data_IF_975394323680
#
_entry.id   IF_975394323680
#
_cell.length_a   1.000
_cell.length_b   1.000
_cell.length_c   1.000
_cell.angle_alpha   90.00
_cell.angle_beta   90.00
_cell.angle_gamma   90.00
#
_symmetry.space_group_name_H-M   'P 1'
#
loop_
_entity.id
_entity.type
_entity.pdbx_description
1 polymer ?
#
# COMPACT_ATOMS: atom_id res chain seq x y z
N UNK A 1 15.88 -0.61 -87.36
CA UNK A 1 15.65 0.56 -86.22
C UNK A 1 14.36 -0.02 -85.50
N UNK A 2 13.27 0.15 -86.30
CA UNK A 2 11.67 -0.33 -85.92
C UNK A 2 11.21 -1.52 -84.60
N UNK A 3 12.15 -2.37 -84.52
CA UNK A 3 12.30 -3.36 -83.68
C UNK A 3 13.10 -2.81 -82.32
N UNK A 4 14.13 -2.26 -82.45
CA UNK A 4 14.74 -1.87 -81.55
C UNK A 4 14.20 -1.21 -80.35
N UNK A 5 13.55 -0.27 -81.32
CA UNK A 5 12.25 0.97 -80.25
C UNK A 5 11.25 0.19 -79.65
N UNK A 6 10.85 -0.86 -80.23
CA UNK A 6 10.00 -1.58 -79.57
C UNK A 6 9.97 -2.36 -78.11
N UNK A 7 11.38 -3.12 -78.27
CA UNK A 7 11.87 -3.65 -77.07
C UNK A 7 12.37 -2.33 -76.05
N UNK A 8 12.46 -1.18 -76.38
CA UNK A 8 12.91 -0.24 -75.32
C UNK A 8 11.45 -0.12 -74.74
N UNK A 9 10.56 0.40 -75.51
CA UNK A 9 9.06 0.75 -74.53
C UNK A 9 8.40 -0.52 -74.13
N UNK A 10 8.78 -1.83 -74.25
CA UNK A 10 8.48 -2.63 -73.62
C UNK A 10 8.89 -3.10 -72.30
N UNK A 11 10.37 -2.51 -72.18
CA UNK A 11 11.25 -2.64 -70.90
C UNK A 11 10.78 -0.92 -70.08
N UNK A 12 10.30 -0.32 -70.67
CA UNK A 12 9.85 0.86 -69.82
C UNK A 12 8.65 0.70 -68.72
N UNK A 13 7.94 -0.17 -69.35
CA UNK A 13 6.63 -0.46 -69.10
C UNK A 13 6.46 -1.46 -67.56
N UNK A 14 7.23 -2.26 -67.68
CA UNK A 14 7.94 -3.23 -66.47
C UNK A 14 9.06 -2.87 -65.60
N UNK A 15 9.16 -1.45 -65.55
CA UNK A 15 9.82 -0.42 -64.69
C UNK A 15 8.82 0.04 -63.51
N UNK A 16 7.31 0.37 -63.91
CA UNK A 16 6.03 1.37 -63.12
C UNK A 16 5.28 -0.05 -62.56
N UNK A 17 5.64 -0.83 -62.57
CA UNK A 17 4.64 -1.99 -61.75
C UNK A 17 5.17 -2.40 -60.73
N UNK A 18 6.30 -2.06 -59.93
CA UNK A 18 7.06 -2.79 -58.77
C UNK A 18 7.31 -1.61 -57.42
N UNK A 19 6.15 -0.08 -57.67
CA UNK A 19 5.62 0.10 -56.65
C UNK A 19 4.53 -0.15 -55.91
N UNK A 20 4.85 -1.39 -55.64
CA UNK A 20 3.77 -1.92 -54.54
C UNK A 20 3.67 -0.69 -53.43
N UNK A 21 2.44 0.28 -53.05
CA UNK A 21 2.14 1.00 -51.83
C UNK A 21 2.18 -0.45 -50.96
N UNK A 22 3.67 -0.44 -50.29
CA UNK A 22 3.86 -0.78 -48.84
C UNK A 22 3.76 0.80 -48.63
N UNK A 23 2.81 1.28 -48.29
CA UNK A 23 2.61 2.08 -47.35
C UNK A 23 3.30 1.76 -46.10
N UNK A 24 3.92 2.68 -45.30
CA UNK A 24 4.52 2.01 -43.88
C UNK A 24 3.25 2.04 -43.12
N UNK A 25 2.49 0.80 -42.99
CA UNK A 25 1.57 1.08 -42.19
C UNK A 25 2.09 1.99 -41.01
N UNK A 26 1.02 3.10 -40.68
CA UNK A 26 1.42 3.83 -39.46
C UNK A 26 1.17 2.73 -37.70
N UNK A 27 2.20 3.02 -37.07
CA UNK A 27 2.32 2.32 -36.36
C UNK A 27 0.89 1.95 -35.22
N UNK A 28 0.46 0.90 -35.08
CA UNK A 28 -0.80 1.00 -34.97
C UNK A 28 -0.71 1.45 -32.93
N UNK A 29 -1.73 2.14 -32.97
CA UNK A 29 -2.04 2.37 -30.95
C UNK A 29 -1.66 0.90 -30.38
N UNK A 30 -0.66 1.64 -29.57
CA UNK A 30 -0.93 0.08 -28.45
C UNK A 30 -1.82 0.59 -27.47
N UNK A 31 -2.44 -0.47 -27.45
CA UNK A 31 -3.68 -0.71 -26.55
C UNK A 31 -3.38 -1.58 -25.63
N UNK A 32 -1.93 -2.01 -25.39
CA UNK A 32 -1.86 -2.70 -23.94
C UNK A 32 -2.24 -1.94 -22.74
N UNK A 33 -3.41 -2.75 -21.48
CA UNK A 33 -3.61 -2.02 -20.85
C UNK A 33 -2.47 -1.46 -19.80
N UNK A 34 -2.76 -0.64 -18.95
CA UNK A 34 -1.79 0.16 -17.89
C UNK A 34 -1.98 0.78 -16.72
N UNK A 35 -1.47 -0.09 -15.50
CA UNK A 35 -1.39 0.95 -14.39
C UNK A 35 -0.77 1.76 -14.14
N UNK A 36 -1.31 2.74 -13.71
CA UNK A 36 -0.84 4.13 -13.60
C UNK A 36 -0.65 4.38 -11.62
N UNK A 37 0.58 3.88 -11.27
CA UNK A 37 0.44 4.01 -9.41
C UNK A 37 1.20 5.26 -8.58
N UNK A 38 0.55 6.04 -7.70
CA UNK A 38 1.00 6.93 -7.00
C UNK A 38 1.36 6.54 -5.76
N UNK A 39 3.11 6.58 -5.67
CA UNK A 39 3.48 6.20 -4.19
C UNK A 39 3.39 7.40 -3.03
N UNK A 40 3.53 7.41 -2.26
CA UNK A 40 3.60 8.19 -0.98
C UNK A 40 4.70 8.50 -1.04
N UNK A 41 5.03 10.15 -0.55
CA UNK A 41 6.01 10.19 -0.41
C UNK A 41 7.00 10.07 0.21
N UNK A 42 8.40 9.43 -0.14
CA UNK A 42 9.44 8.78 0.20
C UNK A 42 9.14 7.60 0.72
N UNK A 43 8.07 6.85 -0.36
CA UNK A 43 7.51 5.51 0.12
C UNK A 43 7.94 4.17 -0.38
N UNK A 44 8.75 4.39 -1.22
CA UNK A 44 9.35 2.84 -2.02
C UNK A 44 10.85 3.19 -0.71
N UNK A 45 10.95 1.49 -0.29
CA UNK A 45 12.33 1.18 0.32
C UNK A 45 11.62 1.17 1.96
N UNK A 46 10.58 1.49 2.64
CA UNK A 46 9.68 1.21 3.44
C UNK A 46 10.29 -0.36 3.97
N UNK A 47 10.08 -1.03 3.43
CA UNK A 47 10.54 -2.56 3.70
C UNK A 47 8.93 -3.06 4.36
N UNK A 48 7.90 -2.66 3.95
CA UNK A 48 6.52 -2.74 4.04
C UNK A 48 5.22 -2.17 3.14
N UNK A 49 4.53 -1.63 3.51
CA UNK A 49 3.66 -0.78 3.09
C UNK A 49 3.28 -0.77 1.73
N UNK A 50 4.60 0.11 1.20
CA UNK A 50 4.49 0.56 0.15
C UNK A 50 5.62 -0.43 -1.08
N UNK A 51 6.36 -1.17 -0.33
CA UNK A 51 7.15 -2.01 -1.25
C UNK A 51 6.31 -3.39 -1.16
N UNK A 52 5.55 -3.36 -0.73
CA UNK A 52 4.37 -4.64 -0.74
C UNK A 52 2.96 -4.56 -2.02
N UNK A 53 2.69 -3.01 -1.65
CA UNK A 53 1.94 -2.47 -3.21
C UNK A 53 3.16 -2.84 -4.73
N UNK A 54 4.18 -2.16 -4.48
CA UNK A 54 4.81 -2.60 -5.65
C UNK A 54 5.10 -3.82 -6.04
N UNK A 55 5.12 -4.59 -5.16
CA UNK A 55 5.55 -6.00 -5.78
C UNK A 55 3.87 -6.91 -6.17
N UNK A 56 3.33 -6.43 -5.30
CA UNK A 56 1.60 -7.19 -6.16
C UNK A 56 1.24 -6.33 -7.30
N UNK A 57 1.70 -5.07 -7.99
CA UNK A 57 1.54 -4.55 -9.23
C UNK A 57 2.28 -5.00 -10.09
N UNK A 58 3.69 -4.95 -9.82
CA UNK A 58 4.33 -5.96 -10.84
C UNK A 58 4.28 -7.55 -10.92
N UNK A 59 3.82 -8.09 -9.97
CA UNK A 59 3.21 -9.42 -10.12
C UNK A 59 2.25 -9.24 -10.85
N UNK A 60 1.29 -8.97 -10.69
CA UNK A 60 -0.03 -8.33 -11.31
C UNK A 60 0.29 -8.26 -12.90
N UNK A 61 1.01 -7.10 -12.88
CA UNK A 61 1.32 -7.11 -14.73
C UNK A 61 2.22 -7.32 -15.08
N UNK A 62 2.88 -8.39 -14.49
CA UNK A 62 3.69 -9.49 -15.02
C UNK A 62 2.85 -10.50 -15.62
N UNK A 63 2.26 -10.80 -14.87
CA UNK A 63 1.05 -12.11 -14.76
C UNK A 63 0.01 -12.09 -16.48
N UNK A 64 -0.08 -10.55 -16.25
CA UNK A 64 -1.85 -10.10 -17.22
C UNK A 64 -0.94 -9.03 -18.63
N UNK A 65 0.64 -9.12 -18.77
CA UNK A 65 1.19 -8.45 -20.02
C UNK A 65 0.36 -7.04 -19.47
N UNK A 66 1.02 -6.34 -18.14
CA UNK A 66 0.33 -5.37 -18.80
C UNK A 66 1.51 -4.12 -18.48
N UNK A 67 1.48 -2.89 -19.14
CA UNK A 67 2.32 -1.58 -18.78
C UNK A 67 2.61 -1.18 -17.34
N UNK A 68 2.97 -0.92 -16.91
CA UNK A 68 3.39 0.45 -15.62
C UNK A 68 3.55 1.65 -15.88
N UNK A 69 3.63 2.06 -15.22
CA UNK A 69 4.39 3.73 -14.49
C UNK A 69 4.34 4.09 -13.32
N UNK A 70 5.46 4.01 -12.71
CA UNK A 70 5.28 4.02 -11.51
C UNK A 70 5.40 5.64 -10.82
N UNK A 71 4.74 6.31 -10.30
CA UNK A 71 5.08 7.68 -10.12
C UNK A 71 5.11 7.96 -8.52
N UNK A 72 6.38 8.83 -8.09
CA UNK A 72 6.49 9.13 -6.90
C UNK A 72 7.17 10.62 -6.57
N UNK A 73 6.13 10.91 -5.67
CA UNK A 73 5.98 12.42 -5.67
C UNK A 73 6.99 12.71 -4.37
N UNK A 74 7.85 13.66 -4.24
CA UNK A 74 8.67 14.35 -3.75
C UNK A 74 8.35 15.02 -2.99
N UNK A 75 7.61 15.83 -3.09
CA UNK A 75 6.48 16.52 -1.95
C UNK A 75 4.89 16.83 -2.25
N UNK A 76 3.98 16.94 -1.58
CA UNK A 76 2.68 17.09 -1.90
C UNK A 76 2.17 18.13 -2.49
N UNK A 77 2.46 19.10 -2.99
CA UNK A 77 2.28 19.30 -4.26
C UNK A 77 2.70 18.95 -5.89
N UNK A 78 3.75 18.31 -5.77
CA UNK A 78 3.76 17.07 -6.74
C UNK A 78 2.97 16.03 -7.15
N UNK A 79 2.55 15.22 -6.11
CA UNK A 79 1.36 14.63 -5.71
C UNK A 79 -0.07 14.76 -6.09
N UNK A 80 -0.07 16.21 -5.39
CA UNK A 80 -1.46 17.16 -6.15
C UNK A 80 -1.14 17.12 -7.71
N UNK A 81 -0.40 17.66 -8.21
CA UNK A 81 -0.31 17.73 -9.61
C UNK A 81 -0.18 16.51 -10.50
N UNK A 82 0.48 15.07 -10.22
CA UNK A 82 -0.43 14.19 -10.70
C UNK A 82 -1.53 14.02 -10.66
N UNK A 83 -2.34 13.74 -9.12
CA UNK A 83 -3.58 13.50 -8.88
C UNK A 83 -4.70 14.42 -10.01
N UNK A 84 -4.29 16.11 -10.49
CA UNK A 84 -5.03 16.67 -10.54
C UNK A 84 -4.91 16.76 -12.36
N UNK A 85 -3.56 16.13 -12.76
CA UNK A 85 -3.74 15.30 -13.93
C UNK A 85 -4.41 13.99 -14.61
N UNK A 86 -4.59 13.32 -13.58
CA UNK A 86 -5.54 12.16 -13.76
C UNK A 86 -6.62 12.39 -13.57
N UNK A 87 -7.38 13.32 -13.10
CA UNK A 87 -8.70 13.91 -12.87
C UNK A 87 -9.09 14.36 -14.25
N UNK A 88 -8.15 15.40 -14.99
CA UNK A 88 -8.30 16.31 -16.27
C UNK A 88 -7.80 15.81 -17.46
N UNK A 89 -7.30 14.54 -17.39
CA UNK A 89 -6.90 13.91 -18.38
C UNK A 89 -8.13 13.81 -19.39
N UNK A 90 -7.83 13.46 -20.85
CA UNK A 90 -9.18 13.71 -21.71
C UNK A 90 -9.24 11.71 -22.06
N UNK A 91 -10.57 11.41 -22.16
CA UNK A 91 -11.31 10.26 -22.08
C UNK A 91 -10.45 9.63 -23.55
N UNK A 92 -9.94 10.15 -24.22
CA UNK A 92 -9.30 9.83 -25.51
C UNK A 92 -7.79 8.77 -25.28
N UNK A 93 -7.70 8.34 -24.12
CA UNK A 93 -6.56 7.51 -24.18
C UNK A 93 -6.49 6.06 -25.34
N UNK A 94 -5.83 6.06 -25.69
CA UNK A 94 -5.47 4.54 -26.81
C UNK A 94 -5.66 3.17 -25.79
N UNK A 95 -5.34 3.34 -24.95
CA UNK A 95 -5.21 2.26 -23.97
C UNK A 95 -5.90 2.05 -22.66
N UNK A 96 -6.64 1.54 -22.01
CA UNK A 96 -7.60 1.27 -20.99
C UNK A 96 -6.64 1.56 -19.91
N UNK A 97 -6.55 2.16 -18.75
CA UNK A 97 -5.70 2.56 -17.98
C UNK A 97 -6.60 3.03 -15.93
N UNK A 98 -6.24 1.66 -15.46
CA UNK A 98 -6.11 1.82 -13.71
C UNK A 98 -5.24 3.28 -12.93
N UNK A 99 -5.75 4.14 -12.64
CA UNK A 99 -5.14 4.77 -11.88
C UNK A 99 -5.15 4.40 -10.20
N UNK A 100 -3.91 4.73 -9.75
CA UNK A 100 -4.01 4.01 -8.36
C UNK A 100 -2.92 4.71 -7.51
N UNK A 101 -3.86 5.30 -6.43
CA UNK A 101 -3.76 6.26 -5.34
C UNK A 101 -3.53 5.59 -4.05
N UNK A 102 -2.28 5.72 -3.84
CA UNK A 102 -1.83 4.73 -2.36
C UNK A 102 -1.76 5.66 -0.66
N UNK A 103 -1.90 6.50 -1.35
CA UNK A 103 -1.38 7.55 0.12
C UNK A 103 -2.73 8.51 0.47
N UNK A 104 -2.72 8.14 1.66
CA UNK A 104 -4.58 8.54 2.14
C UNK A 104 -4.02 9.40 2.77
N UNK A 105 -3.22 10.78 2.36
CA UNK A 105 -3.39 11.96 2.97
C UNK A 105 -3.94 12.77 1.87
N UNK A 106 -4.08 12.22 0.52
CA UNK A 106 -5.05 12.94 -0.77
C UNK A 106 -6.47 12.96 -0.71
N UNK A 107 -6.31 12.35 0.75
CA UNK A 107 -8.48 12.11 0.41
C UNK A 107 -8.93 12.79 0.34
N UNK A 108 -9.26 14.30 1.18
CA UNK A 108 -9.93 15.15 0.96
C UNK A 108 -9.76 16.00 -0.66
N UNK A 109 -8.24 15.92 -1.49
CA UNK A 109 -8.28 16.47 -2.75
C UNK A 109 -9.19 15.03 -3.76
N UNK A 110 -8.82 14.32 -3.58
CA UNK A 110 -9.27 12.97 -4.37
C UNK A 110 -10.72 13.21 -4.21
N UNK A 111 -11.88 13.45 -3.16
CA UNK A 111 -13.24 13.58 -2.76
C UNK A 111 -13.33 15.15 -3.44
N UNK A 112 -12.58 16.17 -2.86
CA UNK A 112 -12.97 17.43 -3.99
C UNK A 112 -12.74 17.37 -5.71
N UNK A 113 -11.58 16.56 -6.42
CA UNK A 113 -11.95 16.62 -7.29
C UNK A 113 -12.55 15.18 -8.17
N UNK A 114 -12.92 14.45 -7.20
CA UNK A 114 -13.79 13.56 -8.16
C UNK A 114 -14.85 13.68 -9.20
N UNK A 115 -15.69 14.62 -8.51
CA UNK A 115 -17.01 15.34 -9.89
C UNK A 115 -15.92 15.81 -11.63
N UNK A 116 -15.00 15.93 -11.10
CA UNK A 116 -14.30 16.32 -12.42
C UNK A 116 -13.77 15.05 -13.33
N UNK A 117 -13.81 13.79 -12.94
CA UNK A 117 -12.85 12.92 -12.98
C UNK A 117 -14.17 12.12 -14.42
N UNK A 118 -13.86 11.97 -15.60
CA UNK A 118 -14.73 11.26 -16.32
C UNK A 118 -14.46 10.03 -16.19
N UNK A 119 -14.62 9.18 -15.28
CA UNK A 119 -14.69 7.26 -15.72
C UNK A 119 -15.54 6.94 -16.79
N UNK A 120 -14.67 5.95 -17.62
CA UNK A 120 -15.26 5.05 -18.23
C UNK A 120 -14.48 3.68 -18.25
N UNK A 121 -15.00 2.56 -18.84
CA UNK A 121 -14.27 1.63 -19.38
C UNK A 121 -12.91 1.51 -19.86
N UNK A 122 -12.28 2.43 -19.87
CA UNK A 122 -10.43 3.07 -20.63
C UNK A 122 -10.01 3.96 -19.35
N UNK A 123 -10.99 4.48 -18.81
CA UNK A 123 -10.27 4.97 -17.59
C UNK A 123 -10.93 4.82 -16.20
N UNK A 124 -10.44 4.53 -15.05
CA UNK A 124 -10.67 4.12 -13.78
C UNK A 124 -9.58 4.58 -12.95
N UNK A 125 -10.00 4.61 -11.67
CA UNK A 125 -9.04 4.99 -10.57
C UNK A 125 -9.87 4.27 -9.38
N UNK A 126 -8.77 4.22 -8.64
CA UNK A 126 -8.07 3.65 -7.19
C UNK A 126 -8.04 3.81 -6.25
N UNK A 127 -8.57 4.35 -5.44
CA UNK A 127 -8.48 5.37 -3.93
C UNK A 127 -7.49 4.36 -2.44
N UNK A 128 -6.73 4.11 -2.47
CA UNK A 128 -6.87 3.14 -1.39
C UNK A 128 -6.66 3.77 0.30
N UNK A 129 -6.99 3.32 1.48
CA UNK A 129 -7.36 3.75 2.43
C UNK A 129 -8.29 4.42 3.18
N UNK A 130 -9.04 4.63 2.44
CA UNK A 130 -10.07 5.43 2.98
C UNK A 130 -11.72 4.32 2.99
N UNK A 131 -12.70 5.14 3.90
CA UNK A 131 -13.82 4.64 4.32
C UNK A 131 -14.80 5.64 3.47
N UNK A 132 -14.23 5.98 2.94
CA UNK A 132 -15.62 7.21 1.84
C UNK A 132 -15.95 6.46 0.74
N UNK A 133 -17.34 6.31 0.32
CA UNK A 133 -17.50 6.01 -1.04
C UNK A 133 -17.56 7.55 -1.82
N UNK A 134 -16.62 7.48 -2.94
CA UNK A 134 -16.09 8.58 -4.05
C UNK A 134 -17.11 8.21 -4.93
N UNK A 135 -17.97 9.67 -4.99
CA UNK A 135 -19.05 8.96 -6.43
C UNK A 135 -17.52 9.25 -7.65
N UNK A 136 -17.93 8.06 -8.64
CA UNK A 136 -16.67 7.93 -9.69
C UNK A 136 -15.36 7.41 -9.03
N UNK A 137 -14.67 7.28 -8.32
CA UNK A 137 -13.77 6.51 -8.65
C UNK A 137 -14.24 5.06 -7.21
N UNK A 138 -13.32 4.50 -7.61
CA UNK A 138 -12.70 2.91 -6.63
C UNK A 138 -12.21 3.20 -5.12
N UNK A 139 -13.24 2.68 -4.62
CA UNK A 139 -12.04 2.94 -3.19
C UNK A 139 -12.06 1.65 -2.50
N UNK A 140 -10.92 1.34 -2.20
CA UNK A 140 -10.79 0.41 -1.12
C UNK A 140 -10.08 0.85 0.32
N UNK A 141 -10.71 0.32 1.36
CA UNK A 141 -10.65 0.18 2.83
C UNK A 141 -9.97 -0.79 3.26
N UNK A 142 -8.86 -0.75 4.09
CA UNK A 142 -7.95 -1.56 4.88
C UNK A 142 -8.64 -1.22 6.57
N UNK A 143 -9.56 -2.49 7.33
CA UNK A 143 -9.63 -2.34 8.42
C UNK A 143 -8.38 -2.66 9.11
N UNK A 144 -7.85 -1.99 10.18
CA UNK A 144 -6.33 -2.35 11.12
C UNK A 144 -7.04 -2.28 12.35
N UNK A 145 -8.43 -1.70 13.14
CA UNK A 145 -8.77 -1.93 14.54
C UNK A 145 -8.66 -3.54 15.08
N UNK A 146 -8.78 -4.69 14.50
CA UNK A 146 -8.74 -5.79 14.79
C UNK A 146 -7.61 -6.77 15.25
N UNK A 147 -6.88 -6.51 13.80
CA UNK A 147 -5.60 -6.75 13.79
C UNK A 147 -4.49 -6.39 14.86
N UNK A 148 -4.37 -5.05 14.82
CA UNK A 148 -3.91 -4.47 16.67
C UNK A 148 -4.34 -4.90 17.92
N UNK A 149 -6.00 -4.60 17.83
CA UNK A 149 -6.42 -5.42 18.90
C UNK A 149 -5.57 -6.76 19.44
N UNK A 150 -5.69 -7.79 18.32
CA UNK A 150 -5.08 -8.72 18.51
C UNK A 150 -3.53 -8.43 18.80
N UNK A 151 -2.97 -7.92 18.53
CA UNK A 151 -1.26 -7.46 18.95
C UNK A 151 -1.52 -7.25 20.25
N UNK A 152 -2.24 -6.39 20.69
CA UNK A 152 -2.65 -5.73 22.24
C UNK A 152 -2.62 -6.85 23.24
N UNK A 153 -3.89 -7.71 22.34
CA UNK A 153 -3.90 -9.20 23.26
C UNK A 153 -2.99 -9.91 23.63
N UNK A 154 -2.03 -10.08 22.60
CA UNK A 154 -0.50 -10.69 22.84
C UNK A 154 0.58 -9.90 23.59
N UNK A 155 0.97 -8.67 23.32
CA UNK A 155 1.34 -7.88 24.09
C UNK A 155 1.16 -8.06 25.82
N UNK A 156 -0.21 -7.62 26.14
CA UNK A 156 -0.34 -7.52 27.54
C UNK A 156 -0.01 -9.60 28.12
N UNK A 157 0.28 -10.22 27.41
CA UNK A 157 0.65 -11.65 27.45
C UNK A 157 1.44 -12.14 27.91
N UNK A 158 2.77 -11.04 27.62
CA UNK A 158 4.25 -11.16 27.35
C UNK A 158 4.59 -10.94 29.10
N UNK A 159 5.26 -11.37 29.75
CA UNK A 159 5.14 -11.24 31.22
C UNK A 159 6.36 -10.38 31.84
N UNK A 160 7.16 -9.87 30.86
CA UNK A 160 8.44 -8.92 30.93
C UNK A 160 7.65 -7.17 29.80
N UNK A 161 6.54 -7.34 29.81
CA UNK A 161 5.86 -6.18 29.15
C UNK A 161 4.98 -5.64 29.88
N UNK A 162 5.09 -4.54 30.11
CA UNK A 162 4.52 -3.88 31.12
C UNK A 162 3.92 -2.46 30.79
N UNK A 163 5.17 -1.59 30.31
CA UNK A 163 4.79 -0.57 29.53
C UNK A 163 4.95 -0.38 27.89
N UNK A 164 4.02 0.51 27.50
CA UNK A 164 4.50 0.53 25.86
C UNK A 164 4.08 1.74 25.51
N UNK A 165 5.22 2.09 24.35
CA UNK A 165 5.44 3.33 23.60
C UNK A 165 4.93 2.82 22.58
N UNK A 166 3.70 3.95 21.70
CA UNK A 166 3.20 3.50 20.58
C UNK A 166 3.52 4.81 19.80
N UNK A 167 4.43 5.05 18.57
CA UNK A 167 4.89 6.01 17.92
C UNK A 167 3.86 6.11 16.50
N UNK A 168 2.84 7.08 16.21
CA UNK A 168 2.34 7.21 14.87
C UNK A 168 2.99 8.44 14.12
N UNK A 169 3.16 8.19 13.13
CA UNK A 169 3.79 8.84 11.62
C UNK A 169 3.53 10.41 11.40
N UNK A 170 1.21 10.48 11.72
CA UNK A 170 0.93 11.69 12.21
C UNK A 170 -0.30 11.72 12.89
N UNK A 171 -0.87 12.31 13.46
CA UNK A 171 -2.13 12.23 14.45
C UNK A 171 -2.91 12.68 13.70
N UNK A 172 -3.31 12.81 12.25
CA UNK A 172 -4.22 13.55 11.66
C UNK A 172 -5.04 12.00 10.70
N UNK A 173 -3.94 11.05 10.52
CA UNK A 173 -4.64 9.61 9.79
C UNK A 173 -5.69 8.86 10.27
N UNK A 174 -6.64 8.63 10.01
CA UNK A 174 -7.76 7.74 10.74
C UNK A 174 -7.44 6.53 10.95
N UNK A 175 -6.62 5.98 9.85
CA UNK A 175 -6.19 4.69 10.15
C UNK A 175 -4.60 4.16 11.03
N UNK A 176 -4.14 5.24 11.43
CA UNK A 176 -3.20 5.11 12.71
C UNK A 176 -4.09 5.38 13.79
N UNK A 177 -4.95 6.36 13.88
CA UNK A 177 -5.62 6.56 14.93
C UNK A 177 -6.43 5.13 15.47
N UNK A 178 -6.83 4.86 14.21
CA UNK A 178 -7.75 2.94 14.11
C UNK A 178 -7.04 1.92 14.79
N UNK A 179 -5.71 1.64 14.74
CA UNK A 179 -4.61 0.99 14.92
C UNK A 179 -4.54 1.29 16.41
N UNK A 180 -3.66 2.62 16.71
CA UNK A 180 -3.62 2.92 17.87
C UNK A 180 -4.85 2.07 18.84
N UNK A 181 -6.35 2.83 18.65
CA UNK A 181 -7.54 2.36 19.35
C UNK A 181 -7.24 1.19 19.34
N UNK A 182 -6.84 0.16 18.78
CA UNK A 182 -7.41 -1.21 18.77
C UNK A 182 -6.66 -1.85 19.91
N UNK A 183 -5.29 -1.52 19.86
CA UNK A 183 -3.79 -2.05 20.32
C UNK A 183 -4.00 -1.93 21.83
N UNK A 184 -4.51 -0.12 21.95
CA UNK A 184 -4.77 0.09 23.70
C UNK A 184 -5.90 -0.94 23.68
N UNK A 185 -6.99 -0.87 23.02
CA UNK A 185 -8.25 -1.86 23.73
C UNK A 185 -8.03 -2.85 23.58
N UNK A 186 -6.66 -3.84 23.01
CA UNK A 186 -7.09 -5.10 23.33
C UNK A 186 -5.62 -5.27 24.26
N UNK A 187 -4.65 -4.30 24.24
CA UNK A 187 -3.50 -4.46 25.79
C UNK A 187 -4.28 -4.07 27.05
N UNK A 188 -5.47 -3.33 26.91
CA UNK A 188 -6.40 -3.10 28.39
C UNK A 188 -7.07 -4.55 28.82
N UNK A 189 -7.53 -4.79 27.96
CA UNK A 189 -8.77 -5.87 28.26
C UNK A 189 -7.95 -7.27 29.32
N UNK A 190 -7.01 -6.91 28.73
CA UNK A 190 -5.92 -7.55 29.71
C UNK A 190 -5.26 -7.22 31.03
N UNK A 191 -6.19 -6.28 31.55
CA UNK A 191 -4.88 -5.34 32.99
C UNK A 191 -4.04 -4.74 32.41
N UNK A 192 -3.61 -4.79 31.17
CA UNK A 192 -2.27 -3.69 30.68
C UNK A 192 -2.63 -2.32 31.14
N UNK A 193 -0.73 -1.79 31.72
CA UNK A 193 -0.97 -0.40 31.79
C UNK A 193 0.01 0.12 31.18
N UNK A 194 -1.15 1.30 30.52
CA UNK A 194 -0.59 2.02 29.35
C UNK A 194 0.91 3.02 29.45
N UNK A 195 0.73 3.03 28.16
CA UNK A 195 0.93 3.45 27.24
C UNK A 195 0.72 5.41 26.46
N UNK A 196 2.01 5.69 26.00
CA UNK A 196 2.38 6.61 25.95
C UNK A 196 2.66 6.72 24.20
N UNK A 197 1.58 7.93 23.62
CA UNK A 197 1.90 7.97 22.30
C UNK A 197 2.72 9.28 21.88
N UNK A 198 3.57 8.63 20.97
CA UNK A 198 4.28 9.87 20.16
C UNK A 198 4.05 10.56 19.02
N UNK A 199 3.84 11.11 19.11
CA UNK A 199 3.37 11.82 17.33
C UNK A 199 5.04 12.13 16.45
N UNK A 200 5.54 11.65 15.64
CA UNK A 200 6.58 11.53 14.97
C UNK A 200 7.07 13.14 14.13
N UNK A 201 5.97 13.41 13.29
CA UNK A 201 5.85 14.71 12.87
C UNK A 201 4.29 15.43 12.58
N UNK A 202 3.95 16.72 12.62
CA UNK A 202 2.89 17.02 12.28
C UNK A 202 2.37 16.91 10.97
N UNK A 203 3.01 16.74 10.16
CA UNK A 203 2.92 16.73 8.65
C UNK A 203 3.42 15.26 8.12
N UNK A 204 3.68 14.68 6.51
CA UNK A 204 3.73 13.64 6.31
C UNK A 204 4.60 13.23 6.70
N UNK A 205 6.40 13.98 7.03
CA UNK A 205 7.21 13.05 6.86
C UNK A 205 7.69 12.39 8.09
N UNK A 206 6.82 11.98 8.95
CA UNK A 206 6.97 10.99 10.08
C UNK A 206 6.95 9.27 9.64
N UNK A 207 6.86 9.47 8.48
CA UNK A 207 7.05 7.84 7.98
C UNK A 207 8.22 7.75 7.27
N UNK A 208 9.54 8.44 6.79
CA UNK A 208 10.16 8.68 6.60
C UNK A 208 11.34 9.19 7.41
N UNK A 209 11.35 9.18 8.77
CA UNK A 209 12.67 9.70 9.98
C UNK A 209 12.73 8.59 10.73
N UNK A 210 13.47 7.72 9.87
CA UNK A 210 14.42 6.65 10.52
C UNK A 210 15.25 7.13 11.22
N UNK A 211 16.26 8.29 11.49
CA UNK A 211 17.60 8.20 12.17
C UNK A 211 16.60 8.82 13.32
N UNK A 212 15.92 9.61 13.45
CA UNK A 212 15.03 10.38 14.50
C UNK A 212 14.69 9.32 15.50
N UNK A 213 13.77 8.13 15.18
CA UNK A 213 13.32 7.24 15.84
C UNK A 213 14.37 6.32 16.04
N UNK A 214 15.89 6.44 15.11
CA UNK A 214 16.52 5.64 15.75
C UNK A 214 17.33 6.41 17.53
N UNK A 215 17.33 7.76 17.32
CA UNK A 215 17.56 8.44 18.47
C UNK A 215 16.81 8.35 19.42
N UNK A 216 15.64 8.55 19.11
CA UNK A 216 14.13 8.38 20.32
C UNK A 216 14.93 6.78 20.72
N UNK A 217 14.82 5.99 20.33
CA UNK A 217 15.39 4.35 21.13
C UNK A 217 16.08 4.55 22.05
N UNK A 218 16.96 5.46 22.31
CA UNK A 218 17.97 5.21 23.28
C UNK A 218 17.23 5.82 24.67
N UNK A 219 16.62 6.98 24.37
CA UNK A 219 15.85 7.79 25.22
C UNK A 219 14.47 7.08 25.96
N UNK A 220 13.93 5.81 25.17
CA UNK A 220 13.01 5.39 25.60
C UNK A 220 13.27 3.61 25.96
N UNK A 221 14.34 3.76 25.99
CA UNK A 221 15.10 1.93 26.14
C UNK A 221 14.50 1.67 27.45
N UNK A 222 15.04 2.42 28.60
CA UNK A 222 14.46 2.19 29.93
C UNK A 222 13.23 2.47 30.51
N UNK A 223 12.56 3.14 29.26
CA UNK A 223 11.28 3.46 29.65
C UNK A 223 10.49 2.82 29.63
N UNK A 224 10.21 1.96 28.12
CA UNK A 224 9.31 0.94 28.04
C UNK A 224 10.02 -0.53 27.50
N UNK A 225 9.14 -1.39 27.38
CA UNK A 225 9.40 -2.86 26.85
C UNK A 225 8.98 -3.13 25.60
N UNK A 226 8.03 -2.53 25.21
CA UNK A 226 7.57 -3.06 23.65
C UNK A 226 7.12 -1.65 23.23
N UNK A 227 7.22 -1.52 22.15
CA UNK A 227 7.16 -0.13 20.87
C UNK A 227 5.77 -0.92 19.58
N UNK A 228 5.06 0.00 19.55
CA UNK A 228 4.26 0.08 18.65
C UNK A 228 4.75 0.95 17.50
N UNK A 229 5.39 0.42 16.36
CA UNK A 229 5.70 1.89 15.41
C UNK A 229 5.12 1.84 14.04
N UNK A 230 3.61 2.14 14.23
CA UNK A 230 2.54 2.91 13.17
C UNK A 230 3.07 4.06 12.62
N UNK A 231 4.47 4.50 11.67
CA UNK A 231 5.38 4.82 10.82
C UNK A 231 6.08 4.42 9.71
N UNK A 232 5.63 3.59 9.29
CA UNK A 232 6.40 3.07 7.74
C UNK A 232 7.65 3.06 8.06
N UNK A 233 8.33 3.47 7.03
CA UNK A 233 9.91 3.14 6.79
C UNK A 233 10.31 4.07 8.10
N UNK A 234 10.07 4.66 9.06
CA UNK A 234 10.81 5.11 10.59
C UNK A 234 10.66 3.81 11.29
N UNK A 235 10.24 2.93 10.79
CA UNK A 235 10.29 2.08 12.08
C UNK A 235 11.65 1.29 12.07
N UNK A 236 12.19 1.25 10.78
CA UNK A 236 13.78 0.77 10.46
C UNK A 236 14.61 1.63 11.52
N UNK A 237 14.65 2.89 12.03
CA UNK A 237 15.55 3.11 13.04
C UNK A 237 15.61 2.44 14.35
N UNK A 238 14.18 1.45 15.27
CA UNK A 238 13.85 0.68 15.87
C UNK A 238 14.54 -0.52 15.56
N UNK A 239 14.42 -1.16 14.35
CA UNK A 239 14.73 -2.55 14.35
C UNK A 239 16.51 -2.25 13.99
N UNK A 240 17.19 -1.24 13.48
CA UNK A 240 18.27 -1.02 13.90
C UNK A 240 18.96 -0.75 14.92
N UNK A 241 18.20 0.00 16.09
CA UNK A 241 18.67 -0.25 17.11
C UNK A 241 18.71 -1.33 17.92
N UNK A 242 17.52 -2.25 17.67
CA UNK A 242 17.39 -3.73 18.56
C UNK A 242 18.61 -4.22 18.16
N UNK A 243 19.08 -4.39 16.54
CA UNK A 243 20.06 -5.50 16.21
C UNK A 243 21.63 -4.64 16.58
N UNK A 244 21.65 -3.77 17.19
CA UNK A 244 22.80 -2.84 18.29
C UNK A 244 23.06 -2.95 19.61
N UNK A 245 21.97 -3.50 19.69
CA UNK A 245 21.65 -3.55 21.24
C UNK A 245 21.06 -4.46 22.07
N UNK A 246 21.18 -5.90 21.07
CA UNK A 246 20.39 -7.09 21.33
C UNK A 246 19.95 -7.52 22.73
N UNK A 247 20.89 -7.34 23.98
CA UNK A 247 20.86 -7.60 25.29
C UNK A 247 20.06 -6.30 26.07
N UNK A 248 20.02 -5.15 25.75
CA UNK A 248 19.40 -3.93 26.50
C UNK A 248 18.25 -3.62 25.66
N UNK A 249 17.52 -3.87 24.68
CA UNK A 249 15.76 -3.31 23.99
C UNK A 249 14.91 -4.19 24.16
N UNK A 250 14.01 -3.14 23.72
CA UNK A 250 12.55 -3.14 23.84
C UNK A 250 12.41 -4.40 22.95
N UNK A 251 10.89 -4.82 23.15
CA UNK A 251 9.73 -5.74 21.39
C UNK A 251 9.65 -4.61 20.86
N UNK A 252 9.92 -4.86 19.66
CA UNK A 252 8.84 -3.97 18.88
C UNK A 252 8.17 -4.79 17.59
N UNK A 253 6.57 -4.46 17.65
CA UNK A 253 5.53 -4.86 16.68
C UNK A 253 5.82 -4.74 15.17
N UNK A 254 5.81 -5.60 14.45
CA UNK A 254 5.96 -5.35 13.04
C UNK A 254 4.45 -4.87 12.87
N UNK A 255 4.71 -4.04 11.77
CA UNK A 255 3.39 -3.35 10.97
C UNK A 255 3.54 -3.44 9.49
N UNK A 256 2.66 -3.80 8.84
CA UNK A 256 1.92 -3.84 7.65
C UNK A 256 2.94 -4.88 6.83
N UNK A 257 3.61 -5.47 7.52
CA UNK A 257 4.47 -7.01 6.92
C UNK A 257 5.44 -7.26 8.11
N UNK A 258 5.39 -8.96 7.76
CA UNK A 258 6.48 -9.27 9.02
C UNK A 258 7.48 -8.97 9.10
N UNK A 259 7.98 -8.26 10.40
CA UNK A 259 9.29 -7.31 10.79
C UNK A 259 10.19 -8.32 11.35
N UNK A 260 9.85 -10.15 11.83
CA UNK A 260 10.47 -10.46 12.28
C UNK A 260 12.00 -11.24 11.68
N UNK A 261 12.07 -10.88 10.57
CA UNK A 261 13.46 -11.06 9.52
C UNK A 261 14.27 -9.50 10.09
N UNK A 262 14.04 -8.84 10.72
CA UNK A 262 14.93 -7.30 10.70
C UNK A 262 15.34 -7.13 12.25
N UNK A 263 14.67 -8.19 13.01
CA UNK A 263 15.14 -8.25 14.33
C UNK A 263 14.35 -9.47 15.27
N UNK A 264 15.42 -10.03 16.28
CA UNK A 264 14.36 -10.84 17.29
C UNK A 264 14.11 -11.09 18.50
N UNK A 265 14.10 -9.21 18.17
CA UNK A 265 12.85 -8.51 19.31
C UNK A 265 11.32 -8.37 18.98
N UNK A 266 10.95 -8.47 17.49
CA UNK A 266 9.98 -8.63 17.13
C UNK A 266 9.12 -9.70 17.40
N UNK A 267 8.49 -10.03 18.52
CA UNK A 267 7.29 -11.48 18.30
C UNK A 267 6.30 -11.07 17.43
N UNK A 268 5.64 -10.87 16.97
CA UNK A 268 4.27 -10.64 16.20
C UNK A 268 4.57 -9.38 15.44
N UNK A 269 4.01 -9.57 14.01
CA UNK A 269 3.77 -8.37 13.26
C UNK A 269 2.15 -8.56 12.64
N UNK A 270 1.53 -7.23 12.42
CA UNK A 270 0.42 -6.67 12.17
C UNK A 270 0.28 -6.52 11.22
N UNK A 271 0.00 -7.42 10.09
CA UNK A 271 0.51 -7.37 8.41
C UNK A 271 -0.78 -7.21 7.61
N UNK A 272 -0.27 -6.14 6.61
CA UNK A 272 -1.77 -6.10 5.61
C UNK A 272 -0.97 -6.74 4.49
N UNK A 273 -1.79 -7.60 3.66
CA UNK A 273 -1.03 -8.40 2.56
C UNK A 273 -1.56 -7.52 1.18
N UNK A 274 -0.75 -6.41 1.35
CA UNK A 274 -0.97 -5.22 0.11
C UNK A 274 -0.66 -6.13 -1.16
N UNK A 275 0.69 -6.82 -1.39
CA UNK A 275 0.69 -7.47 -2.30
C UNK A 275 -0.74 -8.53 -3.50
N UNK A 276 -1.03 -9.05 -2.35
CA UNK A 276 -2.24 -10.11 -3.06
C UNK A 276 -3.35 -8.99 -3.26
N UNK A 277 -4.26 -8.17 -2.32
CA UNK A 277 -4.99 -7.05 -2.65
C UNK A 277 -4.56 -6.55 -4.05
N UNK A 278 -3.35 -5.76 -3.97
CA UNK A 278 -3.28 -5.30 -5.68
C UNK A 278 -2.91 -6.31 -6.72
N UNK A 279 -3.41 -7.49 -6.64
CA UNK A 279 -3.45 -8.21 -7.46
C UNK A 279 -4.71 -8.54 -8.08
N UNK A 280 -5.79 -8.73 -6.47
CA UNK A 280 -7.27 -8.96 -6.38
C UNK A 280 -7.89 -7.48 -7.41
N UNK A 281 -7.55 -6.65 -6.73
CA UNK A 281 -7.99 -5.04 -7.44
C UNK A 281 -7.89 -5.24 -9.00
N UNK A 282 -6.10 -5.49 -9.25
CA UNK A 282 -6.00 -5.53 -10.81
C UNK A 282 -6.69 -6.68 -11.65
N UNK A 283 -6.77 -7.86 -11.57
CA UNK A 283 -7.95 -8.56 -11.81
C UNK A 283 -9.61 -8.49 -12.02
N UNK A 284 -10.00 -7.71 -10.90
CA UNK A 284 -11.21 -6.91 -10.74
C UNK A 284 -11.47 -6.29 -11.96
N UNK A 285 -10.56 -5.14 -12.45
CA UNK A 285 -9.87 -3.94 -12.63
C UNK A 285 -10.19 -5.04 -14.05
N UNK A 286 -9.90 -5.81 -14.54
CA UNK A 286 -9.25 -6.21 -16.26
C UNK A 286 -10.67 -7.45 -16.45
N UNK A 287 -11.66 -7.52 -15.29
CA UNK A 287 -12.65 -8.29 -15.88
C UNK A 287 -13.79 -7.12 -15.55
N UNK A 288 -13.82 -6.29 -15.53
CA UNK A 288 -14.94 -5.21 -15.49
C UNK A 288 -15.66 -5.52 -13.78
N UNK A 289 -14.92 -5.12 -13.02
CA UNK A 289 -15.68 -6.36 -12.06
C UNK A 289 -15.31 -5.54 -10.41
N UNK A 290 -14.48 -4.10 -10.66
CA UNK A 290 -13.98 -3.51 -9.36
C UNK A 290 -14.72 -2.89 -8.93
N UNK A 291 -15.02 -3.08 -7.57
CA UNK A 291 -16.20 -2.68 -6.84
C UNK A 291 -15.73 -1.05 -6.68
N UNK A 292 -17.03 -0.06 -6.58
CA UNK A 292 -17.29 1.23 -5.86
C UNK A 292 -16.65 0.96 -4.94
N UNK A 293 -16.84 0.68 -3.73
CA UNK A 293 -16.12 0.43 -2.78
C UNK A 293 -16.33 -1.00 -2.03
N UNK A 294 -15.03 -1.12 -1.34
CA UNK A 294 -14.50 -2.86 -0.88
C UNK A 294 -13.59 -2.45 0.11
N UNK A 295 -14.34 -3.10 1.61
CA UNK A 295 -13.52 -3.47 2.56
C UNK A 295 -12.63 -4.66 2.84
N UNK A 296 -11.77 -4.50 3.24
CA UNK A 296 -10.60 -6.00 3.39
C UNK A 296 -9.63 -5.89 4.60
N UNK A 297 -10.31 -6.29 5.54
CA UNK A 297 -10.08 -6.93 6.73
C UNK A 297 -9.25 -8.17 7.00
N UNK A 298 -9.82 -7.94 8.27
CA UNK A 298 -9.44 -9.47 9.18
C UNK A 298 -10.13 -10.65 8.59
N UNK A 299 -11.34 -10.51 8.63
CA UNK A 299 -12.28 -11.34 8.52
C UNK A 299 -12.52 -12.24 6.85
N UNK A 300 -12.01 -11.29 5.88
CA UNK A 300 -12.01 -11.16 4.66
C UNK A 300 -10.15 -11.93 4.54
N UNK A 301 -9.58 -12.06 5.49
CA UNK A 301 -8.03 -12.45 5.78
C UNK A 301 -6.82 -11.51 4.92
N UNK A 302 -7.34 -10.33 4.84
CA UNK A 302 -6.12 -9.64 3.91
C UNK A 302 -5.72 -8.69 5.29
N UNK A 303 -5.74 -8.76 6.34
CA UNK A 303 -5.05 -8.37 7.32
C UNK A 303 -5.35 -9.24 8.44
N UNK A 304 -3.50 -9.82 8.75
CA UNK A 304 -3.69 -11.09 9.61
C UNK A 304 -1.99 -10.37 11.16
N UNK A 305 -2.03 -11.37 11.98
CA UNK A 305 -1.14 -11.37 13.14
C UNK A 305 -0.18 -12.73 13.07
N UNK A 306 1.48 -12.29 12.14
CA UNK A 306 1.96 -13.20 11.82
C UNK A 306 2.72 -13.16 13.61
N UNK A 307 2.93 -14.33 13.66
CA UNK A 307 3.65 -14.82 14.92
C UNK A 307 5.21 -14.94 14.34
N UNK A 308 6.43 -13.99 15.01
CA UNK A 308 7.74 -14.95 14.96
C UNK A 308 7.93 -16.27 15.07
N UNK A 309 8.87 -16.75 14.49
CA UNK A 309 8.88 -18.56 15.19
C UNK A 309 9.52 -18.59 16.22
N UNK A 310 10.36 -17.79 16.64
CA UNK A 310 10.61 -17.97 18.26
C UNK A 310 9.54 -18.12 19.28
N UNK A 311 8.64 -16.94 18.78
CA UNK A 311 7.24 -16.96 19.42
C UNK A 311 6.50 -18.09 19.24
N UNK A 312 6.47 -18.74 18.34
CA UNK A 312 5.12 -19.58 18.11
C UNK A 312 5.04 -20.59 19.09
N UNK A 313 5.76 -21.21 20.10
CA UNK A 313 5.51 -22.22 21.02
C UNK A 313 4.66 -21.11 22.29
N UNK A 314 5.00 -19.86 22.44
CA UNK A 314 4.70 -18.83 23.90
C UNK A 314 2.74 -18.52 23.34
N UNK A 315 2.75 -18.23 21.55
CA UNK A 315 1.58 -17.93 21.23
C UNK A 315 0.28 -18.63 20.51
N UNK A 316 0.77 -19.92 20.04
CA UNK A 316 0.20 -20.38 19.09
C UNK A 316 -1.00 -21.23 19.43
N UNK A 317 -0.79 -21.15 20.78
CA UNK A 317 -2.10 -22.35 21.14
C UNK A 317 -3.55 -21.08 21.38
N UNK A 318 -3.22 -20.07 21.84
CA UNK A 318 -4.01 -18.77 21.87
C UNK A 318 -4.55 -18.26 21.01
N UNK A 319 -3.60 -17.82 19.73
CA UNK A 319 -3.82 -17.01 18.91
C UNK A 319 -5.04 -17.30 18.37
N UNK A 320 -5.75 -18.77 18.06
CA UNK A 320 -6.87 -18.56 17.23
C UNK A 320 -8.00 -17.92 18.37
N UNK A 321 -8.00 -18.29 19.61
CA UNK A 321 -8.96 -17.32 20.00
C UNK A 321 -8.81 -15.90 20.47
N UNK A 322 -7.82 -15.51 20.46
CA UNK A 322 -7.32 -13.83 19.94
C UNK A 322 -8.04 -13.56 18.89
N UNK A 323 -7.39 -14.31 17.65
CA UNK A 323 -8.01 -13.66 16.57
C UNK A 323 -10.01 -14.02 16.55
N UNK A 324 -9.89 -14.82 16.83
CA UNK A 324 -11.46 -14.62 16.77
C UNK A 324 -12.18 -13.73 17.61
N UNK A 325 -11.84 -13.18 18.50
CA UNK A 325 -11.83 -12.10 19.48
C UNK A 325 -11.90 -10.84 18.54
N UNK A 326 -10.43 -10.37 17.82
CA UNK A 326 -10.12 -9.49 16.96
C UNK A 326 -11.31 -9.28 16.16
N UNK A 327 -11.38 -10.59 15.40
CA UNK A 327 -12.51 -10.22 14.02
C UNK A 327 -13.81 -9.44 14.81
N UNK A 328 -14.60 -10.06 16.08
CA UNK A 328 -15.95 -9.81 16.64
C UNK A 328 -15.65 -8.27 17.00
N UNK A 329 -14.25 -7.54 17.19
CA UNK A 329 -14.01 -6.57 17.89
C UNK A 329 -13.85 -5.50 17.19
N UNK A 330 -13.52 -5.94 15.83
CA UNK A 330 -13.22 -5.06 14.15
C UNK A 330 -14.54 -5.09 14.11
N UNK A 331 -15.37 -5.93 13.56
CA UNK A 331 -17.23 -6.00 13.54
C UNK A 331 -18.08 -4.98 13.84
N UNK A 332 -17.54 -4.77 15.52
CA UNK A 332 -18.09 -4.18 16.35
C UNK A 332 -17.78 -2.61 15.76
N UNK A 333 -16.48 -2.40 15.88
CA UNK A 333 -15.72 -1.06 15.74
C UNK A 333 -16.17 -0.55 14.62
N UNK A 334 -16.00 -1.17 13.15
CA UNK A 334 -16.72 -0.80 12.04
C UNK A 334 -17.66 -0.73 11.87
N UNK A 335 -18.88 -1.11 12.73
CA UNK A 335 -20.61 -0.80 12.90
C UNK A 335 -21.04 0.61 13.19
N UNK A 336 -19.96 1.01 14.26
CA UNK A 336 -19.80 2.81 14.76
C UNK A 336 -19.31 3.85 14.32
N UNK A 337 -18.42 3.70 13.06
CA UNK A 337 -18.10 4.64 12.19
C UNK A 337 -19.06 5.24 11.21
#
# INVERSE_FOLDING_TARGET
MKRILSLFLLMSALLFAACSDDDPQAPQPDETPMLVVLYPIDGLGDRSYVDNIYRGVEKAALEHGLKVQHLMAYSYEEGTAYIENFMKSDAEEPNRRLYIITEPSFEELVMRLAPQFAESDKRQLLFLETRQEIPHIHTLYLPFYGVNYAAGRLAQQMSDVNRVAIFQANEQLAILQEATRGFTDGFQAGEGELLNTYIMDEGFLGFSMADKLYQEAYRINDLFDLVLPLCGGSAQGLFRYNREYPTNSFYTVGVDADMSVYSDRVPFSCVKHMDRIMQLCVEQWLEGELPSHQSLGLSEGYTDLVLAPQYEPQFAAQLPQVMAEAIEREAAFESQQ
#
